data_IF_951951276711
#
_entry.id   IF_951951276711
#
_cell.length_a   1.000
_cell.length_b   1.000
_cell.length_c   1.000
_cell.angle_alpha   90.00
_cell.angle_beta   90.00
_cell.angle_gamma   90.00
#
_symmetry.space_group_name_H-M   'P 1'
#
loop_
_entity.id
_entity.type
_entity.pdbx_description
1 polymer ?
#
# COMPACT_ATOMS: atom_id res chain seq x y z
N UNK A 1 15.34 -2.42 19.04
CA UNK A 1 15.65 -2.55 17.81
C UNK A 1 14.52 -1.17 16.86
N UNK A 2 15.78 -0.20 16.33
CA UNK A 2 14.59 0.83 15.31
C UNK A 2 14.15 0.49 14.37
N UNK A 3 12.92 0.57 14.38
CA UNK A 3 12.25 0.41 13.12
C UNK A 3 12.31 0.61 11.57
N UNK A 4 13.50 0.27 10.66
CA UNK A 4 13.67 0.90 9.32
C UNK A 4 12.55 0.99 8.61
N UNK A 5 12.00 2.16 8.84
CA UNK A 5 10.94 2.81 8.27
C UNK A 5 10.09 2.31 7.17
N UNK A 6 9.33 1.70 7.12
CA UNK A 6 8.45 1.48 5.86
C UNK A 6 7.99 3.06 5.26
N UNK A 7 8.33 3.27 4.11
CA UNK A 7 7.91 4.61 3.83
C UNK A 7 7.13 4.19 3.01
N UNK A 8 5.41 4.14 3.49
CA UNK A 8 4.23 4.94 2.47
C UNK A 8 4.13 6.38 2.63
N UNK A 9 3.35 7.00 2.05
CA UNK A 9 3.09 8.54 1.73
C UNK A 9 2.47 8.65 2.89
N UNK A 10 3.01 9.46 3.27
CA UNK A 10 2.52 10.49 4.15
C UNK A 10 1.10 10.43 4.36
N UNK A 11 0.32 10.31 5.75
CA UNK A 11 -0.73 10.06 5.89
C UNK A 11 -1.61 11.45 5.57
N UNK A 12 -1.06 12.60 6.08
CA UNK A 12 -1.24 13.91 6.20
C UNK A 12 -1.15 14.26 4.74
N UNK A 13 -0.54 14.10 3.76
CA UNK A 13 -1.02 14.37 2.37
C UNK A 13 -2.26 13.30 1.67
N UNK A 14 -2.37 12.32 2.02
CA UNK A 14 -3.38 11.59 2.07
C UNK A 14 -4.84 12.64 2.58
N UNK A 15 -4.63 12.71 3.96
CA UNK A 15 -5.87 13.46 4.42
C UNK A 15 -5.85 14.44 3.70
N UNK A 16 -5.06 15.53 3.72
CA UNK A 16 -4.58 16.51 2.98
C UNK A 16 -5.46 16.51 1.22
N UNK A 17 -5.28 16.10 0.40
CA UNK A 17 -5.44 15.56 -0.51
C UNK A 17 -7.22 14.87 -0.22
N UNK A 18 -7.83 14.32 0.66
CA UNK A 18 -8.85 14.27 0.76
C UNK A 18 -9.99 15.23 1.30
N UNK A 19 -8.80 16.06 1.72
CA UNK A 19 -10.20 17.45 2.27
C UNK A 19 -10.52 17.94 0.59
N UNK A 20 -10.04 17.92 -0.57
CA UNK A 20 -9.64 18.65 -1.80
C UNK A 20 -10.62 17.77 -2.92
N UNK A 21 -10.27 16.74 -3.25
CA UNK A 21 -10.64 15.42 -3.88
C UNK A 21 -11.05 14.27 -3.25
N UNK A 22 -12.02 13.94 -2.31
CA UNK A 22 -12.53 12.56 -1.86
C UNK A 22 -12.43 11.14 -2.33
N UNK A 23 -12.58 11.22 -4.30
CA UNK A 23 -12.35 10.14 -4.76
C UNK A 23 -11.18 9.91 -5.48
N UNK A 24 -10.20 10.81 -5.58
CA UNK A 24 -8.84 10.94 -6.05
C UNK A 24 -8.20 10.24 -4.63
N UNK A 25 -8.82 10.63 -3.22
CA UNK A 25 -7.93 9.98 -2.34
C UNK A 25 -8.13 8.85 -1.79
N UNK A 26 -9.36 8.25 -2.01
CA UNK A 26 -9.88 6.96 -1.80
C UNK A 26 -9.11 6.20 -2.63
N UNK A 27 -8.43 6.42 -4.00
CA UNK A 27 -8.63 5.92 -5.25
C UNK A 27 -6.95 5.50 -4.47
N UNK A 28 -6.09 6.39 -3.96
CA UNK A 28 -4.66 6.31 -3.98
C UNK A 28 -4.58 5.73 -2.37
N UNK A 29 -5.63 5.79 -1.37
CA UNK A 29 -5.72 5.14 0.18
C UNK A 29 -5.42 3.57 -0.46
N UNK A 30 -6.33 3.32 -1.76
CA UNK A 30 -6.16 2.07 -1.60
C UNK A 30 -5.26 1.62 -2.58
N UNK A 31 -4.51 2.30 -3.46
CA UNK A 31 -3.71 1.44 -4.02
C UNK A 31 -2.26 1.81 -2.68
N UNK A 32 -1.81 2.76 -1.84
CA UNK A 32 -1.04 2.56 -0.83
C UNK A 32 -1.12 1.02 0.46
N UNK A 33 -2.90 0.64 0.27
CA UNK A 33 -3.21 -0.38 1.01
C UNK A 33 -2.67 -1.55 -0.11
N UNK A 34 -2.82 -1.95 -1.42
CA UNK A 34 -2.56 -2.71 -2.14
C UNK A 34 -1.17 -3.16 -2.15
N UNK A 35 0.11 -1.98 -1.75
CA UNK A 35 1.61 -2.39 -1.88
C UNK A 35 1.76 -2.73 -0.46
N UNK A 36 1.16 -2.34 0.91
CA UNK A 36 0.89 -3.11 2.24
C UNK A 36 0.74 -4.54 2.08
N UNK A 37 -0.34 -4.57 1.04
CA UNK A 37 -0.59 -6.16 1.09
C UNK A 37 0.45 -6.98 0.21
N UNK A 38 1.25 -6.56 -0.97
CA UNK A 38 2.49 -6.88 -1.63
C UNK A 38 3.33 -6.87 -1.23
N UNK A 39 4.04 -6.28 -0.35
CA UNK A 39 4.83 -6.31 0.81
C UNK A 39 4.58 -7.79 1.93
N UNK A 40 3.75 -7.68 2.18
CA UNK A 40 3.46 -8.70 3.33
C UNK A 40 3.26 -10.17 2.51
N UNK A 41 2.88 -10.17 0.99
CA UNK A 41 3.02 -11.29 0.25
C UNK A 41 4.25 -11.63 0.09
N UNK A 42 5.09 -10.60 -0.03
CA UNK A 42 6.76 -10.96 -0.44
C UNK A 42 7.76 -11.54 0.55
N UNK A 43 7.68 -11.21 1.77
CA UNK A 43 7.75 -11.48 2.56
C UNK A 43 7.35 -12.49 3.20
N UNK A 44 5.67 -13.08 2.85
CA UNK A 44 5.76 -14.05 3.17
C UNK A 44 6.46 -15.28 2.19
N UNK A 45 6.40 -15.05 1.17
CA UNK A 45 7.18 -15.93 -0.26
C UNK A 45 8.76 -16.20 0.24
N UNK A 46 9.39 -15.06 0.67
CA UNK A 46 10.74 -15.04 1.11
C UNK A 46 10.98 -15.93 2.08
N UNK A 47 9.86 -15.89 3.07
CA UNK A 47 9.92 -16.59 4.59
C UNK A 47 9.75 -18.35 4.48
N UNK A 48 9.64 -18.73 3.26
CA UNK A 48 9.26 -20.07 2.41
C UNK A 48 10.71 -20.62 1.62
N UNK A 49 11.34 -20.16 1.62
CA UNK A 49 12.76 -20.17 0.80
C UNK A 49 13.90 -20.66 1.77
N UNK A 50 13.95 -21.94 1.59
CA UNK A 50 15.11 -22.84 2.56
C UNK A 50 16.23 -22.09 2.23
N UNK A 51 16.70 -21.54 3.90
CA UNK A 51 17.60 -21.22 4.64
C UNK A 51 19.08 -22.04 4.04
N UNK A 52 19.98 -21.80 3.06
CA UNK A 52 21.00 -22.87 3.29
C UNK A 52 22.67 -21.65 3.13
N UNK A 53 23.82 -22.72 3.91
CA UNK A 53 25.20 -22.19 4.17
C UNK A 53 25.37 -21.76 2.59
N UNK A 54 25.20 -22.20 1.71
CA UNK A 54 25.44 -21.48 0.64
C UNK A 54 25.28 -19.94 0.03
N UNK A 55 24.16 -19.29 1.03
CA UNK A 55 23.65 -18.74 0.55
C UNK A 55 23.46 -17.57 1.86
N UNK A 56 24.22 -17.48 2.27
CA UNK A 56 24.30 -16.38 3.75
C UNK A 56 23.12 -15.56 4.18
N UNK A 57 22.39 -15.31 5.31
CA UNK A 57 21.79 -14.40 5.70
C UNK A 57 22.52 -13.24 5.90
N UNK A 58 23.47 -12.19 5.70
CA UNK A 58 23.96 -11.47 6.35
C UNK A 58 22.83 -9.97 6.51
N UNK A 59 22.62 -9.20 7.64
CA UNK A 59 22.24 -8.14 7.76
C UNK A 59 22.37 -7.11 7.09
N UNK A 60 23.05 -6.79 5.88
CA UNK A 60 23.02 -5.54 4.37
C UNK A 60 21.83 -6.47 3.59
N UNK A 61 22.26 -7.91 3.35
CA UNK A 61 20.91 -8.79 2.36
C UNK A 61 19.73 -8.23 2.95
N UNK A 62 19.68 -8.73 3.75
CA UNK A 62 18.04 -8.35 4.80
C UNK A 62 17.77 -6.65 4.23
N UNK A 63 18.37 -5.94 5.00
CA UNK A 63 17.65 -4.61 4.79
C UNK A 63 17.86 -4.67 2.76
N UNK A 64 18.49 -4.69 2.46
CA UNK A 64 18.23 -4.41 0.66
C UNK A 64 17.13 -5.45 0.19
N UNK A 65 17.06 -6.40 0.87
CA UNK A 65 15.71 -7.15 0.29
C UNK A 65 14.49 -6.90 0.89
N UNK A 66 14.77 -6.22 2.35
CA UNK A 66 13.05 -5.22 3.35
C UNK A 66 13.06 -4.36 1.87
N UNK A 67 13.90 -3.10 1.56
CA UNK A 67 13.82 -1.92 0.36
C UNK A 67 13.39 -2.66 -0.49
N UNK A 68 13.77 -3.94 -1.51
CA UNK A 68 13.63 -4.43 -2.96
C UNK A 68 12.02 -4.90 -2.68
N UNK A 69 11.17 -5.16 -1.88
CA UNK A 69 10.29 -6.02 -1.36
C UNK A 69 9.14 -4.65 -1.41
N UNK A 70 9.34 -3.63 -0.79
CA UNK A 70 8.93 -2.56 -0.45
C UNK A 70 8.34 -1.62 -2.21
N UNK A 71 9.95 -0.96 -3.17
CA UNK A 71 9.59 -0.65 -4.31
C UNK A 71 8.68 -1.98 -4.95
N UNK A 72 9.24 -3.32 -5.31
CA UNK A 72 8.26 -3.44 -5.99
C UNK A 72 6.60 -3.75 -5.45
N UNK A 73 6.57 -3.76 -4.51
CA UNK A 73 4.74 -3.54 -3.73
C UNK A 73 4.04 -2.26 -4.62
N UNK A 74 5.20 -1.19 -4.30
CA UNK A 74 4.55 0.21 -4.48
C UNK A 74 4.71 0.16 -6.23
N UNK A 75 5.76 -0.51 -6.64
CA UNK A 75 5.75 -0.31 -8.17
C UNK A 75 4.66 -1.25 -9.40
N UNK A 76 4.11 -2.75 -8.25
CA UNK A 76 2.85 -3.24 -8.81
C UNK A 76 1.37 -2.90 -8.46
N UNK A 77 1.53 -1.89 -7.30
CA UNK A 77 0.88 -1.41 -6.96
C UNK A 77 -0.41 -0.74 -7.45
N UNK A 78 -1.33 -0.19 -7.93
CA UNK A 78 -2.29 0.87 -8.51
C UNK A 78 -2.33 0.60 -9.89
N UNK A 79 -1.55 -0.50 -10.19
CA UNK A 79 -2.12 -1.07 -11.98
C UNK A 79 -3.49 -1.23 -11.79
N UNK A 80 -4.35 -1.29 -13.25
CA UNK A 80 -5.41 -1.40 -13.76
C UNK A 80 -5.67 -3.11 -13.72
N UNK A 81 -6.81 -3.55 -13.19
CA UNK A 81 -6.88 -4.92 -12.51
C UNK A 81 -6.39 -5.41 -11.22
N UNK A 82 -5.82 -4.63 -10.37
CA UNK A 82 -4.82 -4.85 -9.10
C UNK A 82 -6.39 -5.28 -7.81
N UNK A 83 -5.93 -5.55 -6.53
CA UNK A 83 -6.77 -5.28 -5.34
C UNK A 83 -7.20 -4.50 -5.39
N UNK A 84 -6.14 -3.28 -5.65
CA UNK A 84 -6.55 -1.71 -5.16
C UNK A 84 -7.38 -0.99 -6.14
N UNK A 85 -7.54 -1.17 -7.41
CA UNK A 85 -8.59 -0.46 -7.80
C UNK A 85 -9.97 -1.34 -7.70
N UNK A 86 -9.95 -2.65 -7.52
CA UNK A 86 -11.43 -3.40 -7.03
C UNK A 86 -11.78 -3.09 -5.46
N UNK A 87 -11.06 -2.91 -4.55
CA UNK A 87 -10.89 -1.94 -3.53
C UNK A 87 -11.95 -0.28 -3.43
N UNK A 88 -11.41 0.06 -4.22
CA UNK A 88 -11.93 1.33 -4.95
C UNK A 88 -12.75 1.78 -5.51
N UNK A 89 -13.77 0.24 -6.82
CA UNK A 89 -14.69 0.26 -7.10
C UNK A 89 -15.90 0.10 -6.38
N UNK A 90 -15.39 -1.27 -4.94
CA UNK A 90 -16.53 -1.57 -4.04
C UNK A 90 -16.82 -0.58 -3.29
N UNK A 91 -15.70 0.26 -2.41
CA UNK A 91 -15.65 1.28 -1.73
C UNK A 91 -16.47 2.84 -2.38
N UNK A 92 -16.39 3.05 -2.96
CA UNK A 92 -17.01 3.94 -4.31
C UNK A 92 -18.32 4.09 -4.60
N UNK A 93 -18.65 2.71 -4.73
CA UNK A 93 -19.89 2.38 -4.49
C UNK A 93 -21.05 2.32 -3.16
N UNK A 94 -19.94 2.39 -1.93
CA UNK A 94 -20.81 2.19 -0.40
C UNK A 94 -21.62 3.32 -0.21
N UNK A 95 -22.57 2.82 0.53
CA UNK A 95 -23.35 4.05 1.00
C UNK A 95 -22.59 5.07 1.79
N UNK A 96 -21.93 4.69 2.64
CA UNK A 96 -20.82 5.13 3.56
C UNK A 96 -20.37 5.84 3.15
N UNK A 97 -19.79 5.85 1.69
CA UNK A 97 -18.53 6.86 1.01
C UNK A 97 -19.48 7.72 0.08
N UNK A 98 -20.84 7.56 -0.39
CA UNK A 98 -22.01 8.46 -0.99
C UNK A 98 -22.13 9.46 -0.54
N UNK A 99 -22.57 9.43 0.90
CA UNK A 99 -23.21 10.14 2.04
C UNK A 99 -22.29 11.23 2.25
N UNK A 100 -20.79 10.31 2.85
CA UNK A 100 -19.49 11.52 2.58
C UNK A 100 -19.34 12.95 1.42
N UNK A 101 -19.52 12.20 0.01
CA UNK A 101 -19.24 12.78 -0.93
C UNK A 101 -20.65 14.74 -0.42
N UNK A 102 -21.97 13.79 -0.33
CA UNK A 102 -22.97 14.77 -0.37
C UNK A 102 -23.04 15.42 0.09
N UNK A 103 -22.41 15.26 1.84
CA UNK A 103 -22.51 16.18 3.16
C UNK A 103 -21.18 17.47 2.61
N UNK A 104 -20.33 17.20 2.06
CA UNK A 104 -19.32 18.35 1.26
C UNK A 104 -20.12 19.33 0.28
N UNK A 105 -20.72 18.64 -0.31
CA UNK A 105 -21.64 19.51 -1.99
C UNK A 105 -22.50 20.57 -0.86
N UNK A 106 -22.93 20.56 0.19
CA UNK A 106 -23.92 21.22 0.64
C UNK A 106 -23.63 22.15 1.55
N UNK A 107 -22.22 22.81 1.71
CA UNK A 107 -21.82 23.55 2.48
C UNK A 107 -20.93 24.96 1.27
#
# INVERSE_FOLDING_TARGET
>A
MKSYGIYYQNLNELITLSKKNKTLALKKACAEFESLVWYEILKGLDNTIIKSNFFPETLEKKIFQDYLYQEIARTVSGKPGGLGEYLYKTLSKSSCFKNKINNADNK
#
